data_IF_032068900350
#
_entry.id   IF_032068900350
#
_cell.length_a   1.000
_cell.length_b   1.000
_cell.length_c   1.000
_cell.angle_alpha   90.00
_cell.angle_beta   90.00
_cell.angle_gamma   90.00
#
_symmetry.space_group_name_H-M   'P 1'
#
loop_
_entity.id
_entity.type
_entity.pdbx_description
1 polymer ?
#
# COMPACT_ATOMS: atom_id res chain seq x y z
N UNK A 1 -5.62 15.13 57.66
CA UNK A 1 -6.98 14.46 57.74
C UNK A 1 -7.82 15.02 56.49
N UNK A 2 -8.34 14.04 55.85
CA UNK A 2 -8.57 13.41 54.17
C UNK A 2 -7.73 13.83 52.85
N UNK A 3 -7.62 12.71 52.42
CA UNK A 3 -7.42 12.68 50.80
C UNK A 3 -9.08 12.31 50.54
N UNK A 4 -9.61 12.20 49.65
CA UNK A 4 -8.84 12.15 48.41
C UNK A 4 -10.00 12.59 47.00
N UNK A 5 -8.95 13.09 46.31
CA UNK A 5 -10.08 12.61 44.67
C UNK A 5 -8.89 12.17 43.70
N UNK A 6 -8.90 10.73 43.46
CA UNK A 6 -7.82 10.75 42.52
C UNK A 6 -8.90 10.75 41.08
N UNK A 7 -8.59 11.04 40.09
CA UNK A 7 -8.93 11.22 38.84
C UNK A 7 -8.53 9.86 37.68
N UNK A 8 -9.39 8.98 37.74
CA UNK A 8 -9.15 8.30 36.40
C UNK A 8 -8.60 8.77 35.53
N UNK A 9 -7.05 8.89 35.40
CA UNK A 9 -6.56 8.73 33.88
C UNK A 9 -7.31 8.16 32.98
N UNK A 10 -8.14 8.63 31.52
CA UNK A 10 -8.72 7.84 31.06
C UNK A 10 -7.89 8.02 29.40
N UNK A 11 -7.69 6.53 29.96
CA UNK A 11 -6.61 5.82 28.55
C UNK A 11 -7.54 5.82 27.77
N UNK A 12 -7.98 6.97 27.02
CA UNK A 12 -8.56 6.61 25.68
C UNK A 12 -7.69 5.52 24.72
N UNK A 13 -7.97 4.17 24.62
CA UNK A 13 -7.53 3.25 23.64
C UNK A 13 -7.94 4.08 22.70
N UNK A 14 -7.34 4.82 21.66
CA UNK A 14 -7.29 5.27 20.05
C UNK A 14 -7.43 3.88 19.11
N UNK A 15 -8.45 3.21 18.63
CA UNK A 15 -8.88 2.28 17.77
C UNK A 15 -8.82 3.02 16.39
N UNK A 16 -8.02 3.32 16.06
CA UNK A 16 -7.94 3.52 14.99
C UNK A 16 -8.25 2.26 13.77
N UNK A 17 -9.18 2.24 13.37
CA UNK A 17 -9.30 1.49 12.01
C UNK A 17 -8.65 1.69 11.28
N UNK A 18 -7.70 1.71 11.65
CA UNK A 18 -6.38 2.15 10.49
C UNK A 18 -5.33 1.18 11.36
N UNK A 19 -5.31 0.01 10.06
CA UNK A 19 -4.17 -0.94 9.96
C UNK A 19 -3.56 -1.36 11.26
N UNK A 20 -3.68 -2.21 12.09
CA UNK A 20 -2.89 -2.56 13.34
C UNK A 20 -2.15 -3.41 12.80
N UNK A 21 -0.44 -2.46 12.72
CA UNK A 21 0.11 -3.13 12.51
C UNK A 21 1.05 -3.78 13.97
N UNK A 22 0.37 -4.54 14.28
CA UNK A 22 1.17 -5.34 15.82
C UNK A 22 1.64 -6.53 15.28
N UNK A 23 2.78 -6.50 15.92
CA UNK A 23 3.88 -7.51 16.12
C UNK A 23 4.06 -9.08 15.32
N UNK A 24 3.42 -9.66 14.27
CA UNK A 24 3.91 -10.68 13.53
C UNK A 24 4.30 -9.96 12.19
N UNK A 25 4.31 -8.92 11.71
CA UNK A 25 4.68 -8.03 10.80
C UNK A 25 6.49 -8.17 10.42
N UNK A 26 7.14 -8.66 11.84
CA UNK A 26 8.58 -8.94 11.93
C UNK A 26 9.12 -9.87 10.95
N UNK A 27 8.60 -10.82 10.64
CA UNK A 27 9.30 -11.79 9.64
C UNK A 27 9.38 -11.85 8.37
N UNK A 28 8.55 -11.22 7.55
CA UNK A 28 9.06 -11.09 6.05
C UNK A 28 9.47 -9.68 5.96
N UNK A 29 9.09 -8.96 6.45
CA UNK A 29 9.81 -7.50 6.89
C UNK A 29 10.87 -7.68 7.74
N UNK A 30 11.17 -7.33 8.68
CA UNK A 30 12.67 -7.93 9.15
C UNK A 30 13.64 -8.96 8.82
N UNK A 31 13.28 -9.94 7.65
CA UNK A 31 13.93 -10.71 7.26
C UNK A 31 14.56 -9.65 5.98
N UNK A 32 13.87 -9.04 5.22
CA UNK A 32 14.27 -8.59 4.03
C UNK A 32 14.82 -7.63 4.65
N UNK A 33 14.75 -6.78 5.56
CA UNK A 33 15.48 -5.70 5.92
C UNK A 33 16.89 -5.51 6.53
N UNK A 34 18.03 -5.17 5.64
CA UNK A 34 19.59 -5.51 6.05
C UNK A 34 19.99 -6.36 5.40
N UNK A 35 18.99 -7.62 4.83
CA UNK A 35 19.65 -8.84 4.69
C UNK A 35 20.72 -8.82 3.31
N UNK A 36 21.07 -10.23 3.92
CA UNK A 36 22.70 -10.26 3.05
C UNK A 36 22.48 -12.10 2.57
N UNK A 37 22.32 -12.08 0.74
CA UNK A 37 22.20 -13.04 0.35
C UNK A 37 23.13 -13.06 -0.84
N UNK A 38 23.72 -14.94 -1.07
CA UNK A 38 24.26 -15.19 -1.80
C UNK A 38 24.34 -15.21 -3.37
N UNK A 39 22.62 -15.08 -3.89
CA UNK A 39 22.26 -14.62 -5.15
C UNK A 39 20.37 -14.04 -5.26
N UNK A 40 20.61 -13.44 -6.08
CA UNK A 40 18.84 -12.92 -6.55
C UNK A 40 18.16 -14.34 -6.09
N UNK A 41 18.44 -15.13 -6.44
CA UNK A 41 17.81 -16.44 -6.68
C UNK A 41 16.97 -16.87 -5.08
N UNK A 42 18.21 -17.16 -3.97
CA UNK A 42 17.87 -17.29 -2.78
C UNK A 42 17.23 -16.18 -2.06
N UNK A 43 17.60 -15.31 -2.36
CA UNK A 43 16.51 -13.99 -1.71
C UNK A 43 15.27 -14.32 -2.35
N UNK A 44 14.88 -14.48 -3.67
CA UNK A 44 13.20 -14.36 -4.13
C UNK A 44 12.67 -16.06 -3.41
N UNK A 45 13.33 -17.46 -3.21
CA UNK A 45 12.98 -18.54 -3.02
C UNK A 45 12.73 -18.42 -1.24
N UNK A 46 13.72 -17.66 -0.66
CA UNK A 46 13.62 -18.28 0.11
C UNK A 46 12.63 -17.14 1.54
N UNK A 47 12.91 -15.87 0.98
CA UNK A 47 11.89 -14.51 1.64
C UNK A 47 10.83 -14.68 0.85
N UNK A 48 10.72 -13.94 -0.67
CA UNK A 48 10.06 -13.68 -1.39
C UNK A 48 8.87 -14.81 -1.44
N UNK A 49 9.11 -15.48 -1.91
CA UNK A 49 8.44 -16.75 -2.40
C UNK A 49 7.30 -17.63 -1.01
N UNK A 50 8.34 -17.45 0.20
CA UNK A 50 7.48 -17.94 1.21
C UNK A 50 6.49 -17.13 1.63
N UNK A 51 6.40 -15.85 1.53
CA UNK A 51 5.61 -14.99 1.50
C UNK A 51 4.22 -15.49 1.44
N UNK A 52 2.97 -15.46 2.35
CA UNK A 52 1.42 -16.13 1.81
C UNK A 52 1.14 -15.17 0.89
N UNK A 53 1.19 -14.04 0.63
CA UNK A 53 0.47 -13.25 0.21
C UNK A 53 1.29 -12.62 -1.69
N UNK A 54 2.08 -14.07 -1.92
CA UNK A 54 2.66 -13.78 -3.32
C UNK A 54 2.56 -14.93 -4.08
N UNK A 55 0.94 -15.60 -3.88
CA UNK A 55 0.41 -16.48 -4.74
C UNK A 55 -0.68 -15.75 -5.25
N UNK A 56 -0.80 -16.22 -6.38
CA UNK A 56 0.39 -17.05 -7.53
C UNK A 56 1.15 -16.26 -8.14
N UNK A 57 2.59 -16.97 -8.54
CA UNK A 57 3.48 -16.51 -8.79
C UNK A 57 3.52 -16.20 -10.38
N UNK A 58 3.91 -14.42 -10.71
CA UNK A 58 3.94 -13.97 -12.50
C UNK A 58 5.47 -13.91 -12.16
N UNK A 59 5.67 -13.90 -13.34
CA UNK A 59 7.16 -14.47 -14.38
C UNK A 59 7.47 -12.59 -13.73
N UNK A 60 6.56 -11.53 -13.99
CA UNK A 60 7.00 -10.24 -13.72
C UNK A 60 7.33 -9.51 -12.18
N UNK A 61 6.68 -10.41 -11.29
CA UNK A 61 7.53 -10.32 -10.07
C UNK A 61 9.09 -10.66 -10.00
N UNK A 62 9.40 -11.20 -11.31
CA UNK A 62 11.12 -10.98 -10.85
C UNK A 62 11.59 -9.72 -10.75
N UNK A 63 11.07 -8.95 -11.47
CA UNK A 63 11.62 -7.42 -11.37
C UNK A 63 11.40 -6.68 -10.40
N UNK A 64 10.24 -7.29 -9.11
CA UNK A 64 10.20 -6.87 -8.09
C UNK A 64 11.42 -6.87 -7.17
N UNK A 65 11.82 -8.26 -7.23
CA UNK A 65 13.27 -9.05 -6.45
C UNK A 65 13.97 -8.53 -7.03
N UNK A 66 14.64 -8.04 -8.05
CA UNK A 66 15.60 -7.38 -8.82
C UNK A 66 15.59 -5.79 -8.20
N UNK A 67 14.93 -5.17 -8.17
CA UNK A 67 14.74 -3.89 -7.39
C UNK A 67 15.06 -3.58 -5.97
N UNK A 68 14.82 -4.73 -5.49
CA UNK A 68 14.60 -4.67 -3.71
C UNK A 68 16.32 -5.03 -3.74
N UNK A 69 17.20 -5.96 -4.28
CA UNK A 69 18.49 -5.99 -4.15
C UNK A 69 19.51 -5.02 -4.98
N UNK A 70 20.46 -5.05 -4.18
CA UNK A 70 21.88 -4.25 -4.49
C UNK A 70 23.07 -5.35 -4.77
N UNK A 71 24.12 -4.87 -5.37
CA UNK A 71 25.06 -5.82 -5.43
C UNK A 71 26.15 -5.06 -4.29
N UNK A 72 26.57 -6.26 -3.77
CA UNK A 72 27.83 -5.43 -2.32
C UNK A 72 28.87 -6.22 -2.37
N UNK A 73 29.00 -7.00 -3.60
CA UNK A 73 30.17 -8.04 -3.81
C UNK A 73 30.29 -8.94 -4.80
N UNK A 74 31.00 -9.99 -5.11
CA UNK A 74 31.03 -11.09 -6.01
C UNK A 74 30.14 -12.08 -5.66
N UNK A 75 29.22 -11.94 -5.97
CA UNK A 75 28.02 -13.07 -5.47
C UNK A 75 26.90 -12.78 -4.37
N UNK A 76 27.14 -11.50 -3.56
CA UNK A 76 26.42 -11.12 -2.65
C UNK A 76 25.75 -9.87 -2.83
N UNK A 77 24.87 -9.78 -2.23
CA UNK A 77 23.64 -9.07 -2.35
C UNK A 77 23.11 -8.55 -1.12
N UNK A 78 22.97 -7.46 -1.26
CA UNK A 78 21.63 -6.96 -0.19
C UNK A 78 20.97 -6.41 -0.58
N UNK A 79 19.65 -5.85 0.53
CA UNK A 79 18.41 -5.45 0.39
C UNK A 79 18.54 -4.12 0.07
N UNK A 80 17.94 -3.16 -0.64
CA UNK A 80 17.67 -2.06 -0.75
C UNK A 80 17.13 -1.83 0.40
N UNK A 81 15.97 -1.93 0.77
CA UNK A 81 15.06 -1.79 1.70
C UNK A 81 15.96 -2.25 3.33
N UNK A 82 16.19 -0.69 3.84
CA UNK A 82 16.90 -0.38 5.30
C UNK A 82 16.61 -0.56 6.36
N UNK A 83 16.40 -1.26 7.41
CA UNK A 83 15.96 -1.24 8.78
C UNK A 83 15.34 0.36 9.46
N UNK A 84 16.62 0.89 9.35
CA UNK A 84 16.34 2.68 9.44
C UNK A 84 15.58 3.12 9.00
N UNK A 85 15.68 3.31 7.72
CA UNK A 85 14.40 4.29 6.96
C UNK A 85 13.53 3.32 6.55
N UNK A 86 13.10 2.19 6.65
CA UNK A 86 11.67 1.49 7.16
C UNK A 86 11.12 1.86 8.55
N UNK A 87 11.70 1.90 9.41
CA UNK A 87 11.69 2.15 10.54
C UNK A 87 10.78 3.99 10.62
N UNK A 88 11.95 4.34 9.94
CA UNK A 88 11.07 6.04 10.19
C UNK A 88 10.00 6.45 9.31
N UNK A 89 9.61 5.39 7.53
CA UNK A 89 8.96 5.56 7.08
C UNK A 89 7.71 4.88 7.83
N UNK A 90 7.57 3.98 8.89
CA UNK A 90 6.48 3.42 10.04
C UNK A 90 6.37 4.35 10.83
N UNK A 91 7.27 4.90 11.51
CA UNK A 91 7.15 6.21 12.19
C UNK A 91 5.96 7.45 11.76
N UNK A 92 6.35 7.92 10.64
CA UNK A 92 5.81 9.00 9.80
C UNK A 92 4.14 8.17 9.50
N UNK A 93 3.90 7.49 8.34
CA UNK A 93 2.66 6.96 8.31
C UNK A 93 1.85 6.72 9.43
N UNK A 94 2.36 6.03 10.63
CA UNK A 94 2.26 5.92 12.02
C UNK A 94 1.09 7.18 12.88
N UNK A 95 2.04 8.77 12.19
CA UNK A 95 1.58 9.98 12.71
C UNK A 95 0.44 10.53 11.85
N UNK A 96 0.88 10.18 10.93
CA UNK A 96 -0.87 10.64 9.99
C UNK A 96 -2.14 10.15 10.95
N UNK A 97 -2.67 11.12 11.31
CA UNK A 97 -3.95 10.91 11.82
C UNK A 97 -5.03 10.57 10.86
N UNK A 98 -6.46 10.02 10.41
CA UNK A 98 -6.92 9.96 10.21
C UNK A 98 -8.12 10.74 9.84
N UNK A 99 -7.60 11.68 10.16
CA UNK A 99 -8.52 13.76 10.51
C UNK A 99 -7.41 14.20 9.82
N UNK A 100 -6.27 14.28 9.83
CA UNK A 100 -5.26 14.55 8.61
C UNK A 100 -4.89 14.07 7.31
N UNK A 101 -5.11 12.57 7.35
CA UNK A 101 -5.63 11.98 5.69
C UNK A 101 -6.61 12.37 4.77
N UNK A 102 -7.90 12.19 5.78
CA UNK A 102 -9.36 12.85 5.06
C UNK A 102 -9.44 14.57 4.41
N UNK A 103 -8.72 15.10 5.31
CA UNK A 103 -8.27 16.21 4.95
C UNK A 103 -7.38 16.95 3.49
N UNK A 104 -6.26 15.85 3.57
CA UNK A 104 -5.53 15.76 2.78
C UNK A 104 -6.19 15.42 1.56
N UNK A 105 -6.85 14.02 1.24
CA UNK A 105 -7.34 13.43 0.43
C UNK A 105 -8.54 14.55 -0.59
N UNK A 106 -9.65 15.44 0.66
CA UNK A 106 -10.33 15.62 0.13
C UNK A 106 -10.01 17.42 -0.57
N UNK A 107 -8.63 17.49 -0.51
CA UNK A 107 -7.65 18.58 -1.36
C UNK A 107 -7.27 18.16 -2.49
N UNK A 108 -7.30 16.87 -3.10
CA UNK A 108 -7.23 16.47 -4.27
C UNK A 108 -8.13 16.94 -5.63
N UNK A 109 -7.68 17.76 -5.85
CA UNK A 109 -8.75 19.04 -7.00
C UNK A 109 -8.22 18.49 -8.48
N UNK A 110 -7.29 17.24 -8.67
CA UNK A 110 -6.94 16.78 -10.07
C UNK A 110 -7.92 15.62 -10.18
N UNK A 111 -8.32 14.65 -11.26
CA UNK A 111 -8.85 13.82 -11.82
C UNK A 111 -8.09 12.83 -11.25
N UNK A 112 -8.76 11.66 -10.71
CA UNK A 112 -8.06 10.49 -9.65
C UNK A 112 -8.58 9.37 -10.28
N UNK A 113 -8.25 8.38 -10.15
CA UNK A 113 -8.61 6.54 -10.53
C UNK A 113 -8.27 6.40 -9.18
N UNK A 114 -8.85 5.15 -8.29
CA UNK A 114 -8.97 4.75 -7.32
C UNK A 114 -8.92 2.77 -7.50
N UNK A 115 -7.98 2.42 -7.89
CA UNK A 115 -7.71 0.82 -8.13
C UNK A 115 -7.84 0.20 -6.76
N UNK A 116 -8.65 -0.92 -6.24
CA UNK A 116 -8.44 -1.57 -5.25
C UNK A 116 -8.49 -2.94 -5.40
N UNK A 117 -8.06 -3.90 -4.67
CA UNK A 117 -7.36 -5.08 -4.72
C UNK A 117 -9.07 -5.80 -4.04
N UNK A 118 -9.59 -6.75 -4.36
CA UNK A 118 -10.29 -7.21 -3.75
C UNK A 118 -10.35 -8.96 -2.58
N UNK A 119 -9.03 -8.58 -2.45
CA UNK A 119 -8.97 -10.30 -1.84
C UNK A 119 -7.55 -9.86 -0.60
N UNK A 120 -8.03 -10.31 0.37
CA UNK A 120 -7.36 -10.47 1.58
C UNK A 120 -5.82 -10.32 1.38
N UNK A 121 -4.90 -9.10 1.58
CA UNK A 121 -3.27 -9.64 1.54
C UNK A 121 -2.37 -10.05 2.80
N UNK A 122 -2.30 -9.09 3.95
CA UNK A 122 -1.78 -9.93 5.14
C UNK A 122 -2.94 -10.27 6.70
N UNK A 123 -2.57 -11.34 6.89
CA UNK A 123 -3.24 -12.14 8.03
C UNK A 123 -4.60 -12.39 7.81
N UNK A 124 -4.45 -12.64 6.70
CA UNK A 124 -6.10 -12.55 5.88
C UNK A 124 -7.26 -11.30 5.64
N UNK A 125 -6.67 -10.18 5.78
CA UNK A 125 -7.63 -9.26 5.98
C UNK A 125 -7.15 -8.07 4.69
N UNK A 126 -7.87 -7.33 3.95
CA UNK A 126 -7.42 -6.89 2.80
C UNK A 126 -6.67 -5.44 3.21
N UNK A 127 -5.79 -5.06 2.93
CA UNK A 127 -5.01 -3.63 2.95
C UNK A 127 -6.21 -2.44 2.91
N UNK A 128 -7.04 -2.28 1.65
CA UNK A 128 -8.18 -1.61 1.84
C UNK A 128 -9.68 -2.09 2.17
N UNK A 129 -10.35 -1.92 2.90
CA UNK A 129 -11.38 -2.22 2.79
C UNK A 129 -12.68 -2.02 2.05
N UNK A 130 -13.49 -2.71 1.84
CA UNK A 130 -14.69 -1.48 0.63
C UNK A 130 -15.16 -0.75 1.58
N UNK A 131 -15.03 -0.30 2.56
CA UNK A 131 -15.88 0.97 3.35
C UNK A 131 -15.02 1.84 3.62
N UNK A 132 -13.15 1.48 3.21
CA UNK A 132 -12.41 2.35 3.22
C UNK A 132 -12.07 3.07 1.91
N UNK A 133 -12.34 1.70 1.19
CA UNK A 133 -12.44 2.46 -0.46
C UNK A 133 -13.79 3.52 -1.01
N UNK A 134 -14.99 2.84 -0.13
CA UNK A 134 -15.75 3.88 -0.75
C UNK A 134 -16.06 5.60 -0.45
N UNK A 135 -15.19 5.60 1.23
CA UNK A 135 -14.95 6.57 1.66
C UNK A 135 -13.66 7.54 0.93
N UNK A 136 -12.61 6.43 0.35
CA UNK A 136 -11.57 7.39 -0.11
C UNK A 136 -12.04 8.14 -1.61
N UNK A 137 -13.22 6.81 -2.11
CA UNK A 137 -13.51 7.55 -3.23
C UNK A 137 -14.31 8.24 -3.41
N UNK A 138 -15.51 8.58 -2.21
CA UNK A 138 -15.73 9.74 -2.26
C UNK A 138 -15.01 10.94 -2.07
N UNK A 139 -14.39 11.37 -1.03
CA UNK A 139 -12.88 12.32 -0.99
C UNK A 139 -12.56 12.19 -2.62
N UNK A 140 -12.16 11.30 -3.05
CA UNK A 140 -11.54 11.83 -4.51
C UNK A 140 -12.57 11.77 -6.16
N UNK A 141 -13.63 12.02 -5.48
CA UNK A 141 -14.54 12.11 -6.25
C UNK A 141 -14.75 11.26 -7.19
N UNK A 142 -14.29 9.88 -7.50
CA UNK A 142 -14.11 9.41 -8.28
C UNK A 142 -14.89 7.35 -8.10
N UNK A 143 -14.57 6.50 -8.92
CA UNK A 143 -15.25 5.57 -8.48
C UNK A 143 -14.27 4.67 -8.53
N UNK A 144 -14.24 3.45 -7.72
CA UNK A 144 -13.09 2.35 -7.39
C UNK A 144 -13.58 1.49 -8.56
N UNK A 145 -12.37 1.36 -9.19
CA UNK A 145 -12.02 -0.11 -10.03
C UNK A 145 -11.62 -1.51 -9.50
N UNK A 146 -12.52 -1.85 -9.33
CA UNK A 146 -12.38 -3.40 -8.44
C UNK A 146 -11.02 -4.09 -9.39
N UNK A 147 -10.35 -4.49 -8.84
CA UNK A 147 -9.12 -5.66 -9.45
C UNK A 147 -9.20 -6.81 -8.37
N UNK A 148 -9.06 -7.79 -9.20
CA UNK A 148 -9.22 -9.47 -8.50
C UNK A 148 -7.50 -9.52 -8.00
N UNK A 149 -7.18 -10.18 -6.94
CA UNK A 149 -5.67 -10.66 -6.42
C UNK A 149 -5.98 -9.51 -5.26
N UNK A 150 -4.74 -9.51 -4.55
CA UNK A 150 -4.51 -8.74 -3.04
C UNK A 150 -3.73 -7.77 -3.23
N UNK A 151 -3.45 -6.89 -2.42
CA UNK A 151 -2.76 -5.90 -2.87
C UNK A 151 -1.26 -5.68 -3.33
N UNK A 152 -0.51 -7.02 -3.53
CA UNK A 152 0.71 -7.35 -4.15
C UNK A 152 0.35 -7.84 -5.35
N UNK A 153 -0.82 -8.81 -5.28
CA UNK A 153 -0.99 -9.77 -6.44
C UNK A 153 -1.63 -9.01 -7.74
N UNK A 154 -2.80 -7.42 -7.67
CA UNK A 154 -3.52 -7.51 -8.29
C UNK A 154 -2.32 -6.24 -8.92
N UNK A 155 -0.98 -5.88 -8.84
CA UNK A 155 -0.02 -5.21 -9.81
C UNK A 155 0.30 -6.37 -10.97
N UNK A 156 0.17 -7.28 -11.33
CA UNK A 156 0.63 -8.64 -12.22
C UNK A 156 -0.52 -9.23 -13.09
N UNK A 157 0.23 -9.79 -13.96
CA UNK A 157 -1.37 -10.84 -15.26
C UNK A 157 -2.29 -9.81 -15.10
N UNK A 158 -3.50 -10.49 -15.05
CA UNK A 158 -5.07 -9.99 -15.55
C UNK A 158 -5.13 -8.94 -14.66
N UNK A 159 -4.55 -8.45 -13.47
CA UNK A 159 -4.73 -7.33 -12.20
C UNK A 159 -3.71 -6.07 -12.99
N UNK A 160 -2.95 -6.19 -13.55
CA UNK A 160 -2.00 -5.23 -14.28
C UNK A 160 -2.64 -4.81 -15.34
N UNK A 161 -3.56 -5.79 -16.74
CA UNK A 161 -3.95 -5.39 -17.48
C UNK A 161 -5.18 -5.18 -17.18
N UNK A 162 -5.95 -4.95 -16.47
CA UNK A 162 -7.51 -3.83 -15.75
C UNK A 162 -7.12 -2.94 -15.69
N UNK A 163 -5.73 -2.62 -15.13
CA UNK A 163 -5.69 -1.44 -14.28
C UNK A 163 -4.87 -0.87 -15.71
N UNK A 164 -4.20 -1.34 -16.45
CA UNK A 164 -3.85 -0.65 -17.95
C UNK A 164 -5.38 0.07 -18.79
N UNK A 165 -6.15 -0.95 -18.89
CA UNK A 165 -7.72 -0.62 -19.44
C UNK A 165 -8.18 0.14 -18.35
N UNK A 166 -8.36 0.57 -17.54
CA UNK A 166 -8.75 1.53 -16.55
C UNK A 166 -8.28 2.75 -16.82
N UNK A 167 -6.70 3.02 -16.47
CA UNK A 167 -6.30 4.30 -17.12
C UNK A 167 -6.12 4.29 -18.53
N UNK A 168 -6.42 4.13 -19.14
CA UNK A 168 -6.76 4.15 -20.59
C UNK A 168 -8.26 4.69 -20.84
N UNK A 169 -9.05 4.06 -20.00
CA UNK A 169 -10.64 5.05 -20.08
C UNK A 169 -10.89 6.32 -19.52
N UNK A 170 -9.92 5.79 -18.28
CA UNK A 170 -9.90 7.40 -17.83
C UNK A 170 -9.62 8.37 -18.44
N UNK A 171 -8.11 8.45 -18.61
CA UNK A 171 -7.31 9.15 -19.64
C UNK A 171 -8.45 10.15 -21.06
N UNK A 172 -8.90 9.31 -21.46
CA UNK A 172 -9.98 9.40 -22.59
C UNK A 172 -11.09 10.13 -22.23
N UNK A 173 -12.09 9.94 -21.30
CA UNK A 173 -12.98 10.90 -20.17
C UNK A 173 -12.32 12.07 -20.00
N UNK A 174 -11.05 12.15 -19.47
CA UNK A 174 -10.47 13.52 -18.84
C UNK A 174 -9.95 14.42 -20.08
N UNK A 175 -9.86 14.02 -21.32
CA UNK A 175 -9.15 14.20 -22.46
C UNK A 175 -10.48 14.73 -22.78
N UNK A 176 -11.57 14.05 -22.90
CA UNK A 176 -13.06 14.71 -23.74
C UNK A 176 -14.02 15.82 -22.25
N UNK A 177 -13.61 15.72 -21.34
CA UNK A 177 -13.82 16.96 -19.99
C UNK A 177 -12.77 18.45 -20.26
N UNK A 178 -11.51 18.27 -20.82
CA UNK A 178 -11.37 18.83 -20.71
C UNK A 178 -11.55 20.00 -21.88
N UNK A 179 -11.89 19.14 -23.50
CA UNK A 179 -12.46 20.00 -24.64
C UNK A 179 -13.47 20.64 -24.57
N UNK A 180 -14.68 20.20 -23.39
CA UNK A 180 -15.79 20.25 -23.39
C UNK A 180 -15.87 21.65 -22.44
N UNK A 181 -14.54 22.03 -21.45
CA UNK A 181 -14.72 23.28 -20.59
C UNK A 181 -13.86 23.74 -21.32
N UNK A 182 -13.31 23.96 -22.57
CA UNK A 182 -12.64 25.11 -23.09
C UNK A 182 -13.67 25.64 -24.43
N UNK A 183 -14.70 24.93 -24.97
CA UNK A 183 -15.33 25.60 -25.92
C UNK A 183 -16.65 26.22 -25.66
N UNK A 184 -16.76 25.75 -24.07
CA UNK A 184 -18.28 26.55 -23.28
C UNK A 184 -17.54 28.28 -23.16
N UNK A 185 -16.30 28.17 -22.82
CA UNK A 185 -15.75 29.38 -22.36
C UNK A 185 -15.13 30.02 -23.63
N UNK A 186 -15.77 30.38 -25.07
CA UNK A 186 -16.34 30.80 -26.05
C UNK A 186 -17.43 31.47 -26.26
#
# INVERSE_FOLDING_TARGET
MVLPSHRPSRSHHLRTDGINLHCLEFAMVAARLDGVYPSVGAYRDTVVRSAPFVAPWHAAMQGFVEADLAAIGPGLYTTSARAGTAHLASLHVQSVTQRQWRDCAARVQVPALLAQATEPFWMGMPMLTDEGAETTAQLLRTRPVRIPGNHFTMLYGGGAERIVAALRAWGADAAAGADACATAAQ
#
